data_IF_652190159630
#
_entry.id   IF_652190159630
#
_cell.length_a   1.000
_cell.length_b   1.000
_cell.length_c   1.000
_cell.angle_alpha   90.00
_cell.angle_beta   90.00
_cell.angle_gamma   90.00
#
_symmetry.space_group_name_H-M   'P 1'
#
loop_
_entity.id
_entity.type
_entity.pdbx_description
1 polymer ?
#
# COMPACT_ATOMS: atom_id res chain seq x y z
N UNK A 1 -2.16 -0.75 -28.13
CA UNK A 1 -2.38 -0.66 -26.75
C UNK A 1 -2.63 -2.08 -26.24
N UNK A 2 -4.40 -2.11 -25.81
CA UNK A 2 -4.97 -3.57 -25.60
C UNK A 2 -5.19 -4.68 -26.03
N UNK A 3 -4.78 -4.60 -27.56
CA UNK A 3 -4.44 -5.53 -28.81
C UNK A 3 -3.31 -6.60 -28.47
N UNK A 4 -2.28 -5.07 -28.26
CA UNK A 4 -0.80 -5.69 -28.03
C UNK A 4 -0.73 -6.56 -26.94
N UNK A 5 -1.55 -6.40 -25.74
CA UNK A 5 -1.23 -6.72 -24.61
C UNK A 5 -1.78 -7.91 -25.01
N UNK A 6 -2.84 -8.22 -24.86
CA UNK A 6 -3.51 -9.49 -25.86
C UNK A 6 -2.76 -10.54 -26.04
N UNK A 7 -2.40 -9.50 -27.57
CA UNK A 7 -1.16 -10.66 -28.25
C UNK A 7 0.21 -11.09 -28.01
N UNK A 8 0.47 -10.33 -26.42
CA UNK A 8 1.72 -10.62 -25.99
C UNK A 8 1.45 -11.62 -24.99
N UNK A 9 0.69 -11.18 -24.17
CA UNK A 9 -0.38 -12.21 -23.41
C UNK A 9 -0.41 -13.87 -24.24
N UNK A 10 -0.91 -13.80 -25.40
CA UNK A 10 -1.10 -15.17 -25.78
C UNK A 10 0.42 -15.75 -26.17
N UNK A 11 1.10 -14.60 -26.63
CA UNK A 11 2.12 -15.49 -27.11
C UNK A 11 3.48 -16.11 -25.52
N UNK A 12 2.81 -15.31 -24.24
CA UNK A 12 3.26 -15.58 -23.41
C UNK A 12 2.81 -17.04 -22.81
N UNK A 13 1.22 -17.42 -22.92
CA UNK A 13 0.95 -18.30 -22.97
C UNK A 13 1.14 -19.60 -23.98
N UNK A 14 1.07 -19.19 -25.20
CA UNK A 14 1.40 -20.26 -26.27
C UNK A 14 3.16 -20.94 -25.74
N UNK A 15 3.60 -20.11 -25.03
CA UNK A 15 5.19 -21.04 -24.46
C UNK A 15 4.97 -22.13 -23.65
N UNK A 16 3.89 -21.96 -23.42
CA UNK A 16 3.48 -23.39 -22.12
C UNK A 16 4.08 -22.74 -20.51
N UNK A 17 5.57 -22.33 -20.66
CA UNK A 17 5.85 -21.56 -18.82
C UNK A 17 4.76 -20.03 -18.77
N UNK A 18 3.79 -20.84 -17.80
CA UNK A 18 2.84 -19.45 -17.45
C UNK A 18 3.74 -19.02 -16.57
N UNK A 19 4.84 -19.48 -15.85
CA UNK A 19 5.30 -18.43 -14.50
C UNK A 19 4.42 -18.21 -13.24
N UNK A 20 4.21 -16.86 -13.00
CA UNK A 20 3.51 -16.47 -11.77
C UNK A 20 1.70 -16.69 -12.11
N UNK A 21 1.58 -17.26 -13.48
CA UNK A 21 0.28 -17.36 -14.31
C UNK A 21 -0.01 -18.91 -14.10
N UNK A 22 1.11 -19.77 -13.51
CA UNK A 22 0.49 -21.01 -13.47
C UNK A 22 -0.04 -21.80 -12.49
N UNK A 23 -0.89 -22.67 -12.38
CA UNK A 23 -1.80 -22.81 -11.36
C UNK A 23 -2.69 -22.02 -10.63
N UNK A 24 -3.21 -20.76 -11.60
CA UNK A 24 -4.21 -19.77 -10.37
C UNK A 24 -5.11 -20.57 -10.55
N UNK A 25 -6.74 -19.64 -10.04
CA UNK A 25 -7.83 -19.81 -9.97
C UNK A 25 -8.59 -19.60 -11.46
N UNK A 26 -7.99 -19.51 -12.46
CA UNK A 26 -8.96 -19.50 -13.86
C UNK A 26 -10.35 -19.82 -13.48
N UNK A 27 -11.07 -19.39 -14.31
CA UNK A 27 -12.60 -20.23 -14.10
C UNK A 27 -13.58 -20.42 -12.96
N UNK A 28 -12.79 -20.11 -11.71
CA UNK A 28 -13.28 -20.06 -11.00
C UNK A 28 -15.01 -19.31 -10.77
N UNK A 29 -16.36 -19.66 -10.01
CA UNK A 29 -17.07 -19.03 -10.17
C UNK A 29 -17.07 -17.76 -9.58
N UNK A 30 -16.32 -17.37 -8.53
CA UNK A 30 -16.14 -16.33 -8.00
C UNK A 30 -15.41 -14.80 -8.90
N UNK A 31 -15.08 -15.23 -10.32
CA UNK A 31 -14.69 -14.14 -11.03
C UNK A 31 -15.32 -13.55 -12.01
N UNK A 32 -15.98 -12.75 -10.98
CA UNK A 32 -17.24 -11.80 -12.29
C UNK A 32 -16.66 -10.37 -13.12
N UNK A 33 -15.38 -10.00 -13.55
CA UNK A 33 -15.35 -9.27 -14.20
C UNK A 33 -15.76 -9.94 -15.95
N UNK A 34 -15.59 -9.26 -16.44
CA UNK A 34 -16.32 -9.65 -18.29
C UNK A 34 -14.52 -9.64 -18.73
N UNK A 35 -14.50 -10.47 -19.41
CA UNK A 35 -13.56 -10.71 -20.47
C UNK A 35 -12.32 -9.50 -21.03
N UNK A 36 -13.51 -8.05 -20.85
CA UNK A 36 -12.77 -7.03 -21.59
C UNK A 36 -11.99 -6.12 -20.41
N UNK A 37 -13.09 -6.29 -18.68
CA UNK A 37 -12.52 -5.77 -17.80
C UNK A 37 -10.98 -6.15 -17.52
N UNK A 38 -11.31 -7.72 -17.44
CA UNK A 38 -10.03 -8.72 -16.95
C UNK A 38 -8.82 -8.04 -18.02
N UNK A 39 -8.60 -8.16 -19.52
CA UNK A 39 -7.88 -7.24 -20.54
C UNK A 39 -7.94 -5.53 -20.06
N UNK A 40 -8.17 -4.84 -19.64
CA UNK A 40 -8.04 -3.56 -19.02
C UNK A 40 -7.23 -3.95 -17.99
N UNK A 41 -7.72 -4.37 -16.86
CA UNK A 41 -7.06 -4.48 -16.02
C UNK A 41 -5.27 -5.36 -15.56
N UNK A 42 -5.65 -6.08 -16.85
CA UNK A 42 -4.33 -6.99 -16.77
C UNK A 42 -3.40 -5.62 -17.62
N UNK A 43 -3.77 -5.27 -18.27
CA UNK A 43 -3.05 -4.16 -18.79
C UNK A 43 -2.38 -3.10 -18.04
N UNK A 44 -3.41 -3.10 -17.06
CA UNK A 44 -2.58 -1.76 -16.25
C UNK A 44 -1.76 -2.16 -15.12
N UNK A 45 -2.11 -3.55 -14.38
CA UNK A 45 -1.02 -4.38 -13.58
C UNK A 45 0.14 -4.65 -14.51
N UNK A 46 0.30 -4.65 -15.77
CA UNK A 46 1.71 -4.37 -16.77
C UNK A 46 2.27 -3.42 -16.48
N UNK A 47 1.20 -2.38 -16.34
CA UNK A 47 1.74 -0.74 -16.32
C UNK A 47 2.68 -0.56 -15.37
N UNK A 48 1.67 -1.33 -14.34
CA UNK A 48 1.90 -0.25 -12.58
C UNK A 48 3.28 -1.16 -12.01
N UNK A 49 3.73 -2.07 -12.53
CA UNK A 49 5.29 -2.91 -12.67
C UNK A 49 6.27 -1.99 -13.47
N UNK A 50 5.82 -0.91 -14.17
CA UNK A 50 7.14 0.01 -14.36
C UNK A 50 6.47 1.24 -13.70
N UNK A 51 5.18 2.13 -13.68
CA UNK A 51 5.12 2.52 -12.28
C UNK A 51 5.61 2.78 -11.12
N UNK A 52 5.30 1.42 -10.40
CA UNK A 52 6.35 1.63 -9.11
C UNK A 52 7.79 1.42 -8.96
N UNK A 53 8.21 1.44 -10.10
CA UNK A 53 9.43 2.20 -10.15
C UNK A 53 9.81 3.19 -10.36
N UNK A 54 8.96 4.04 -10.80
CA UNK A 54 9.49 5.75 -10.98
C UNK A 54 8.91 6.48 -9.76
N UNK A 55 7.97 5.60 -8.97
CA UNK A 55 7.87 6.39 -7.46
C UNK A 55 9.59 6.01 -6.87
N UNK A 56 9.63 4.65 -6.87
CA UNK A 56 11.15 4.47 -5.92
C UNK A 56 12.17 5.04 -6.63
N UNK A 57 12.27 5.50 -7.74
CA UNK A 57 13.06 6.99 -8.29
C UNK A 57 12.95 7.77 -7.44
N UNK A 58 11.59 8.92 -7.35
CA UNK A 58 11.33 9.82 -6.68
C UNK A 58 12.14 9.48 -4.92
N UNK A 59 11.53 8.42 -4.72
CA UNK A 59 12.33 8.20 -3.41
C UNK A 59 13.97 8.52 -3.16
N UNK A 60 14.42 7.88 -4.21
CA UNK A 60 15.97 7.59 -4.03
C UNK A 60 16.74 9.12 -4.97
N UNK A 61 16.14 10.34 -5.11
CA UNK A 61 15.86 11.20 -5.82
C UNK A 61 16.57 11.97 -4.04
N UNK A 62 15.66 12.12 -3.31
CA UNK A 62 15.95 12.31 -2.26
C UNK A 62 16.62 11.76 -1.27
N UNK A 63 16.20 10.27 -1.50
CA UNK A 63 17.44 9.06 -0.35
C UNK A 63 18.49 8.20 -0.71
N UNK A 64 19.15 8.14 -1.95
CA UNK A 64 19.97 7.76 -2.37
C UNK A 64 19.94 6.51 -3.64
N UNK A 65 18.71 5.78 -3.01
CA UNK A 65 18.45 4.77 -3.09
C UNK A 65 16.89 4.28 -2.58
N UNK A 66 16.33 3.36 -3.87
CA UNK A 66 15.33 2.75 -3.05
C UNK A 66 14.87 0.96 -3.29
N UNK A 67 14.43 0.24 -2.37
CA UNK A 67 14.64 0.49 -1.29
C UNK A 67 15.65 0.65 0.10
N UNK A 68 15.48 1.22 1.31
CA UNK A 68 16.35 1.66 2.55
C UNK A 68 17.05 2.97 1.97
N UNK A 69 16.29 3.82 2.19
CA UNK A 69 16.69 5.49 2.25
C UNK A 69 17.97 5.41 3.27
N UNK A 70 19.13 5.95 2.46
CA UNK A 70 20.02 6.76 3.63
C UNK A 70 20.35 8.39 3.72
N UNK A 71 19.53 8.82 3.32
CA UNK A 71 19.03 10.55 3.87
C UNK A 71 18.51 10.47 5.02
N UNK A 72 17.98 9.85 5.81
CA UNK A 72 17.60 9.96 7.16
C UNK A 72 18.50 10.01 7.87
N UNK A 73 18.94 11.12 9.17
CA UNK A 73 19.53 11.02 10.12
C UNK A 73 19.15 11.76 11.15
N UNK A 74 19.39 11.67 12.65
CA UNK A 74 18.70 12.18 13.62
C UNK A 74 19.01 13.42 13.62
N UNK A 75 17.84 14.30 13.57
CA UNK A 75 17.97 15.62 13.45
C UNK A 75 17.64 16.47 12.11
N UNK A 76 17.21 15.59 10.77
CA UNK A 76 16.71 15.81 9.48
C UNK A 76 17.40 14.95 8.55
N UNK A 77 17.55 15.27 7.43
CA UNK A 77 18.12 14.99 6.12
C UNK A 77 19.58 14.89 6.05
N UNK A 78 20.04 14.17 4.53
CA UNK A 78 21.39 14.38 4.22
C UNK A 78 21.02 15.32 2.77
N UNK A 79 20.27 14.91 2.12
CA UNK A 79 20.04 15.08 0.94
C UNK A 79 19.69 16.92 0.38
N UNK A 80 20.57 17.29 1.51
CA UNK A 80 20.49 19.21 1.19
C UNK A 80 20.52 19.77 -0.10
N UNK A 81 21.66 19.34 -0.54
CA UNK A 81 22.13 19.53 -1.79
C UNK A 81 21.46 19.41 -3.17
N UNK A 82 20.24 18.27 -3.53
CA UNK A 82 19.77 17.39 -3.61
C UNK A 82 18.38 18.48 -3.66
N UNK A 83 17.91 18.59 -2.36
CA UNK A 83 16.66 19.12 -2.08
C UNK A 83 16.98 21.11 -2.70
N UNK A 84 17.81 21.20 -2.55
CA UNK A 84 17.93 22.73 -3.40
C UNK A 84 18.13 22.74 -4.65
N UNK A 85 18.56 22.02 -5.41
CA UNK A 85 19.07 21.74 -6.61
C UNK A 85 17.17 21.97 -7.32
N UNK A 86 17.58 22.94 -8.11
CA UNK A 86 16.39 23.31 -9.20
C UNK A 86 15.78 22.20 -10.35
N UNK A 87 17.05 21.20 -10.69
CA UNK A 87 17.30 20.26 -11.32
C UNK A 87 16.70 19.01 -10.69
N UNK A 88 17.17 18.74 -9.21
CA UNK A 88 16.52 17.47 -9.04
C UNK A 88 14.85 17.51 -8.77
N UNK A 89 14.30 18.74 -8.28
CA UNK A 89 13.14 19.44 -7.97
C UNK A 89 12.29 19.48 -9.17
N UNK A 90 12.91 19.16 -10.53
CA UNK A 90 12.02 19.61 -11.72
C UNK A 90 12.19 17.58 -11.82
N UNK A 91 13.07 16.83 -11.63
CA UNK A 91 12.87 15.55 -12.07
C UNK A 91 11.91 14.55 -10.99
N UNK A 92 12.03 15.13 -9.88
CA UNK A 92 10.78 14.68 -8.88
C UNK A 92 9.45 14.89 -8.84
N UNK A 93 8.95 16.07 -10.09
CA UNK A 93 8.16 17.10 -10.23
C UNK A 93 7.24 16.07 -11.47
N UNK A 94 8.15 16.19 -12.21
CA UNK A 94 7.89 15.21 -13.43
C UNK A 94 7.64 13.35 -13.80
N UNK A 95 8.52 13.07 -12.71
CA UNK A 95 8.35 11.56 -12.28
C UNK A 95 6.62 11.49 -11.44
N UNK A 96 6.53 12.44 -10.23
CA UNK A 96 5.89 12.41 -9.39
C UNK A 96 4.13 12.52 -10.37
N UNK A 97 4.27 13.63 -11.77
CA UNK A 97 2.95 13.82 -12.44
C UNK A 97 2.68 12.80 -13.19
N UNK A 98 3.70 11.83 -13.57
CA UNK A 98 3.12 10.37 -14.63
C UNK A 98 2.97 9.66 -13.35
N UNK A 99 3.42 9.46 -11.99
CA UNK A 99 2.69 8.58 -11.27
C UNK A 99 1.23 8.72 -10.88
N UNK A 100 0.99 9.90 -10.74
CA UNK A 100 -0.07 10.62 -9.80
C UNK A 100 -1.23 10.57 -11.18
N UNK A 101 -0.59 10.41 -12.71
CA UNK A 101 -1.75 10.62 -13.67
C UNK A 101 -2.25 9.10 -13.52
N UNK A 102 -1.01 8.06 -13.74
CA UNK A 102 -1.68 6.93 -13.70
C UNK A 102 -2.48 6.00 -13.10
N UNK A 103 -2.19 6.73 -11.52
CA UNK A 103 -3.25 6.57 -9.85
C UNK A 103 -4.55 7.18 -10.71
N UNK A 104 -4.68 8.09 -11.06
CA UNK A 104 -5.75 9.21 -11.15
C UNK A 104 -6.77 8.32 -12.34
N UNK A 105 -5.85 8.06 -13.41
CA UNK A 105 -7.00 7.28 -14.79
C UNK A 105 -6.59 5.77 -15.08
N UNK A 106 -5.90 5.28 -13.97
CA UNK A 106 -6.01 3.81 -14.40
C UNK A 106 -6.32 3.36 -12.96
N UNK A 107 -5.26 3.37 -12.23
CA UNK A 107 -5.66 2.61 -10.39
C UNK A 107 -7.04 2.77 -9.71
N UNK A 108 -7.47 4.44 -9.89
CA UNK A 108 -9.00 4.81 -9.34
C UNK A 108 -9.61 3.86 -9.87
N UNK A 109 -9.58 4.23 -11.05
CA UNK A 109 -10.97 3.59 -12.00
C UNK A 109 -11.40 1.83 -12.23
N UNK A 110 -9.88 1.65 -11.56
CA UNK A 110 -9.68 -0.02 -11.34
C UNK A 110 -10.55 -0.62 -10.28
N UNK A 111 -10.06 0.28 -8.67
CA UNK A 111 -10.58 -0.10 -7.96
C UNK A 111 -12.34 0.39 -7.51
N UNK A 112 -12.73 1.52 -8.62
CA UNK A 112 -14.05 1.50 -8.23
C UNK A 112 -14.99 0.47 -9.41
N UNK A 113 -14.56 0.08 -10.10
CA UNK A 113 -14.42 -1.68 -11.40
C UNK A 113 -14.76 -2.50 -10.54
N UNK A 114 -13.69 -2.57 -10.13
CA UNK A 114 -13.50 -3.87 -8.79
C UNK A 114 -14.78 -3.74 -7.95
N UNK A 115 -14.83 -2.44 -7.17
CA UNK A 115 -15.50 -2.47 -6.36
C UNK A 115 -17.22 -2.41 -6.68
N UNK A 116 -17.57 -2.28 -8.04
CA UNK A 116 -18.91 -2.17 -8.43
C UNK A 116 -19.09 -3.97 -8.48
N UNK A 117 -18.50 -4.48 -9.31
CA UNK A 117 -18.45 -6.21 -9.51
C UNK A 117 -18.30 -7.28 -8.45
N UNK A 118 -17.85 -6.36 -7.73
CA UNK A 118 -18.07 -7.55 -5.92
C UNK A 118 -18.92 -6.19 -5.16
N UNK A 119 -19.80 -5.62 -5.06
CA UNK A 119 -20.29 -5.20 -4.05
C UNK A 119 -21.39 -5.80 -3.25
N UNK A 120 -21.54 -7.05 -3.50
CA UNK A 120 -22.25 -7.82 -3.32
C UNK A 120 -21.77 -9.61 -2.75
N UNK A 121 -20.78 -9.28 -2.67
CA UNK A 121 -20.11 -10.62 -2.57
C UNK A 121 -20.20 -10.85 -0.74
N UNK A 122 -20.61 -11.78 -0.19
CA UNK A 122 -20.53 -11.97 0.87
C UNK A 122 -19.65 -11.99 1.89
N UNK A 123 -18.06 -12.10 1.33
CA UNK A 123 -16.96 -11.89 2.10
C UNK A 123 -16.75 -10.31 2.33
N UNK A 124 -17.40 -9.27 1.65
CA UNK A 124 -17.43 -8.43 1.88
C UNK A 124 -18.66 -7.64 2.65
N UNK A 125 -19.42 -8.13 2.75
CA UNK A 125 -20.93 -7.16 3.52
C UNK A 125 -20.82 -8.32 4.46
N UNK A 126 -20.72 -9.49 4.87
CA UNK A 126 -21.22 -10.24 6.20
C UNK A 126 -20.36 -9.85 7.43
N UNK A 127 -19.17 -9.55 7.30
CA UNK A 127 -18.39 -8.79 8.52
C UNK A 127 -17.97 -7.81 8.34
N UNK A 128 -17.47 -7.05 9.57
CA UNK A 128 -16.42 -5.70 9.60
C UNK A 128 -15.35 -6.51 10.36
N UNK A 129 -15.54 -7.50 10.36
CA UNK A 129 -13.55 -7.78 10.80
C UNK A 129 -14.09 -7.05 12.49
N UNK A 130 -12.87 -6.55 12.50
CA UNK A 130 -12.62 -5.31 13.78
C UNK A 130 -12.91 -4.30 13.73
N UNK A 131 -13.80 -4.12 14.68
CA UNK A 131 -14.41 -3.06 14.73
C UNK A 131 -14.14 -2.01 15.89
N UNK A 132 -12.74 -2.06 16.38
CA UNK A 132 -12.02 -1.03 17.02
C UNK A 132 -10.73 -0.63 16.19
N UNK A 133 -10.68 0.48 15.87
CA UNK A 133 -10.24 1.02 14.77
C UNK A 133 -9.14 2.37 16.03
N UNK A 134 -7.99 1.99 15.44
CA UNK A 134 -6.95 3.27 16.08
C UNK A 134 -6.00 3.77 15.15
N UNK A 135 -5.48 5.23 15.10
CA UNK A 135 -4.47 5.94 13.98
C UNK A 135 -3.64 6.86 15.44
N UNK A 136 -2.76 7.23 14.63
CA UNK A 136 -1.64 8.15 14.89
C UNK A 136 -1.65 9.29 14.08
N UNK A 137 -1.03 10.66 14.65
CA UNK A 137 -0.99 11.39 13.79
C UNK A 137 -0.03 11.25 12.87
N UNK A 138 -0.22 11.65 11.40
CA UNK A 138 0.92 11.16 10.88
C UNK A 138 1.21 12.69 9.19
N UNK A 139 2.06 12.33 9.07
CA UNK A 139 2.42 13.77 7.78
C UNK A 139 2.21 14.92 8.68
N UNK A 140 3.39 15.36 9.57
CA UNK A 140 3.03 16.94 9.78
C UNK A 140 3.13 18.01 8.55
N UNK A 141 1.96 18.49 8.67
CA UNK A 141 2.38 19.76 7.40
C UNK A 141 2.96 20.95 8.16
N UNK A 142 2.56 21.52 9.59
CA UNK A 142 2.96 22.59 10.27
C UNK A 142 3.56 22.20 11.69
N UNK A 143 3.64 23.22 12.55
CA UNK A 143 4.22 23.13 13.91
C UNK A 143 3.26 22.37 14.94
N UNK A 144 2.09 22.68 14.42
CA UNK A 144 0.99 22.20 15.29
C UNK A 144 -0.60 21.92 14.13
N UNK A 145 0.06 21.36 12.93
CA UNK A 145 -0.81 21.02 11.89
C UNK A 145 -0.37 19.62 11.29
N UNK A 146 -1.44 18.46 11.38
CA UNK A 146 -0.82 17.33 11.27
C UNK A 146 -2.15 16.75 9.85
N UNK A 147 -1.80 15.97 8.73
CA UNK A 147 -3.05 15.72 7.91
C UNK A 147 -3.43 14.37 8.10
N UNK A 148 -3.29 13.56 8.81
CA UNK A 148 -3.72 12.48 9.78
C UNK A 148 -3.64 12.89 11.21
N UNK A 149 -4.91 12.68 11.89
CA UNK A 149 -5.00 12.60 13.52
C UNK A 149 -5.26 11.28 14.36
N UNK A 150 -4.46 11.60 15.22
CA UNK A 150 -4.94 10.55 16.13
C UNK A 150 -6.03 9.80 16.51
N UNK A 151 -6.42 9.26 17.27
CA UNK A 151 -7.78 8.54 17.92
C UNK A 151 -8.10 7.00 17.60
N UNK A 152 -8.56 6.84 18.79
CA UNK A 152 -9.02 5.30 18.51
C UNK A 152 -10.76 5.33 18.60
N UNK A 153 -11.31 4.02 17.75
CA UNK A 153 -12.52 4.33 18.02
C UNK A 153 -12.95 2.75 18.44
N UNK A 154 -14.60 2.85 19.23
CA UNK A 154 -14.30 1.30 19.75
C UNK A 154 -16.11 1.22 19.74
N UNK A 155 -16.11 -0.23 19.35
CA UNK A 155 -17.38 -0.96 19.24
C UNK A 155 -18.03 -0.36 17.98
N UNK A 156 -17.39 -0.07 16.98
CA UNK A 156 -17.88 1.19 16.07
C UNK A 156 -18.52 1.90 16.09
N UNK A 157 -18.40 2.47 17.47
CA UNK A 157 -18.90 3.91 17.44
C UNK A 157 -18.42 5.01 16.75
N UNK A 158 -18.60 5.55 15.42
CA UNK A 158 -18.03 6.67 14.63
C UNK A 158 -18.74 7.72 15.66
N UNK A 159 -19.09 8.08 16.69
CA UNK A 159 -19.65 9.25 17.00
C UNK A 159 -18.69 9.86 18.08
N UNK A 160 -17.84 8.87 18.70
CA UNK A 160 -16.86 9.11 19.75
C UNK A 160 -15.50 8.61 19.12
N UNK A 161 -14.36 9.41 19.34
CA UNK A 161 -13.33 9.44 19.07
C UNK A 161 -12.43 9.27 20.78
N UNK A 162 -12.04 8.80 21.19
CA UNK A 162 -11.21 8.22 22.15
C UNK A 162 -9.82 8.64 21.93
N UNK A 163 -8.95 9.55 22.85
CA UNK A 163 -7.64 9.56 22.66
C UNK A 163 -6.75 8.33 22.96
N UNK A 164 -5.84 8.17 22.24
CA UNK A 164 -4.48 7.51 22.07
C UNK A 164 -3.83 7.40 23.27
N UNK A 165 -4.14 6.21 24.53
CA UNK A 165 -3.18 6.15 25.75
C UNK A 165 -2.05 5.65 25.76
N UNK A 166 -0.63 5.89 25.24
CA UNK A 166 0.29 5.01 24.63
C UNK A 166 0.50 4.29 25.76
N UNK A 167 0.91 4.87 26.73
CA UNK A 167 0.94 4.31 28.11
C UNK A 167 0.49 2.85 28.15
N UNK A 168 -0.87 2.42 27.67
CA UNK A 168 -1.69 1.29 28.21
C UNK A 168 -1.65 0.62 26.61
N UNK A 169 -0.90 1.05 25.48
CA UNK A 169 -0.24 0.04 24.33
C UNK A 169 0.82 -1.27 24.74
N UNK A 170 0.22 -2.36 24.62
CA UNK A 170 1.01 -3.80 25.42
C UNK A 170 0.91 -4.73 24.14
N UNK A 171 1.78 -5.47 24.06
CA UNK A 171 1.74 -6.80 23.15
C UNK A 171 2.27 -7.80 23.98
N UNK A 172 1.23 -8.99 23.94
CA UNK A 172 1.19 -10.28 24.22
C UNK A 172 1.21 -11.17 23.38
N UNK A 173 2.30 -12.40 23.82
CA UNK A 173 2.92 -13.13 22.92
C UNK A 173 1.88 -14.80 23.22
N UNK A 174 0.91 -15.01 23.99
CA UNK A 174 0.41 -16.11 24.08
C UNK A 174 0.04 -17.18 22.99
N UNK A 175 -0.08 -16.71 21.54
CA UNK A 175 0.04 -17.43 20.51
C UNK A 175 0.43 -17.18 19.76
N UNK A 176 1.79 -16.83 19.87
CA UNK A 176 3.39 -16.36 18.92
C UNK A 176 4.59 -17.18 19.19
N UNK A 177 5.37 -17.26 18.61
CA UNK A 177 6.52 -17.74 19.00
C UNK A 177 7.99 -17.38 19.75
N UNK A 178 7.15 -16.91 20.64
CA UNK A 178 8.74 -16.35 22.01
C UNK A 178 7.97 -16.74 23.06
N UNK A 179 8.94 -16.99 23.87
CA UNK A 179 9.22 -17.24 25.15
C UNK A 179 7.69 -16.70 26.65
N UNK A 180 8.04 -15.86 26.35
CA UNK A 180 7.35 -14.81 27.40
C UNK A 180 5.89 -14.20 26.55
N UNK A 181 5.31 -14.52 27.46
CA UNK A 181 3.58 -14.71 27.48
C UNK A 181 2.95 -13.34 28.18
N UNK A 182 3.84 -12.21 29.05
CA UNK A 182 3.33 -11.45 29.44
C UNK A 182 2.59 -10.24 28.45
N UNK A 183 1.80 -9.21 28.82
CA UNK A 183 0.95 -8.62 28.00
C UNK A 183 2.06 -7.01 28.33
N UNK A 184 3.25 -6.99 27.80
CA UNK A 184 4.47 -5.99 27.95
C UNK A 184 4.03 -4.76 26.95
N UNK A 185 4.24 -3.46 27.63
CA UNK A 185 4.37 -2.55 26.81
C UNK A 185 5.68 -2.40 26.31
N UNK A 186 5.86 -1.92 25.05
CA UNK A 186 7.16 -1.91 24.04
C UNK A 186 8.63 -1.13 24.80
N UNK A 187 8.42 -0.36 25.53
CA UNK A 187 9.68 -0.21 26.49
C UNK A 187 10.37 -0.96 27.66
N UNK A 188 9.20 -1.98 27.90
CA UNK A 188 9.57 -2.94 28.73
C UNK A 188 9.49 -4.67 27.70
N UNK A 189 9.14 -4.22 26.82
CA UNK A 189 8.85 -5.60 25.76
C UNK A 189 10.25 -6.52 25.71
N UNK A 190 10.30 -8.01 25.51
CA UNK A 190 10.84 -8.94 25.86
C UNK A 190 10.92 -9.47 24.28
N UNK A 191 11.55 -9.77 23.60
CA UNK A 191 11.74 -10.77 22.04
C UNK A 191 12.48 -12.07 22.31
N UNK A 192 12.18 -12.89 23.24
CA UNK A 192 12.71 -14.29 23.36
C UNK A 192 12.30 -15.42 22.46
N UNK A 193 12.85 -15.61 21.18
CA UNK A 193 11.90 -16.98 20.32
C UNK A 193 12.07 -18.34 21.21
N UNK A 194 11.01 -19.40 21.11
CA UNK A 194 10.90 -20.38 21.39
C UNK A 194 11.91 -21.24 20.20
#
# INVERSE_FOLDING_TARGET
KLLEVQQRLKTFVDKGNLGPFANAYYGHPTYRLTPEQNLIVLSHYLECLRIQRIIAQCMAIFGAKNPHPQSLTVGGVTCVMDLLSPARMGEYMEKFKEVQDFVNRAYYPDLVMAGKAYADEPSVLNDIGVNNLYTFQEFQLGRDEWLFESGIIKNGDLSKVYEVEEDKITEEATHSWYADNEPLHPYEGKTNPN
#
